data_IF_886938854565
#
_entry.id   IF_886938854565
#
_cell.length_a   1.000
_cell.length_b   1.000
_cell.length_c   1.000
_cell.angle_alpha   90.00
_cell.angle_beta   90.00
_cell.angle_gamma   90.00
#
_symmetry.space_group_name_H-M   'P 1'
#
loop_
_entity.id
_entity.type
_entity.pdbx_description
1 polymer ?
#
# COMPACT_ATOMS: atom_id res chain seq x y z
N UNK A 1 15.03 4.15 -28.53
CA UNK A 1 13.86 4.82 -27.72
C UNK A 1 14.29 6.29 -27.35
N UNK A 2 13.33 7.55 -27.31
CA UNK A 2 14.18 8.75 -27.74
C UNK A 2 13.68 9.51 -26.66
N UNK A 3 13.92 10.70 -26.41
CA UNK A 3 13.76 11.66 -25.42
C UNK A 3 12.01 11.76 -24.72
N UNK A 4 11.26 11.43 -25.78
CA UNK A 4 9.74 11.69 -25.50
C UNK A 4 9.41 10.54 -24.78
N UNK A 5 10.16 9.20 -24.86
CA UNK A 5 9.77 8.36 -23.75
C UNK A 5 10.39 8.75 -22.40
N UNK A 6 11.45 9.46 -22.15
CA UNK A 6 12.07 9.56 -20.79
C UNK A 6 10.94 10.86 -20.15
N UNK A 7 10.58 12.05 -21.65
CA UNK A 7 9.80 12.68 -20.83
C UNK A 7 8.55 12.29 -20.23
N UNK A 8 7.98 11.26 -21.08
CA UNK A 8 6.96 10.64 -20.57
C UNK A 8 6.66 9.86 -19.33
N UNK A 9 7.78 9.60 -18.70
CA UNK A 9 8.12 8.79 -17.40
C UNK A 9 8.51 9.98 -16.66
N UNK A 10 8.72 11.06 -16.66
CA UNK A 10 8.99 12.12 -15.45
C UNK A 10 7.70 13.20 -15.75
N UNK A 11 6.59 13.40 -16.71
CA UNK A 11 5.66 14.14 -16.78
C UNK A 11 4.41 13.26 -16.42
N UNK A 12 4.51 12.04 -16.87
CA UNK A 12 2.89 10.88 -16.89
C UNK A 12 2.25 11.34 -15.16
N UNK A 13 0.88 11.79 -15.43
CA UNK A 13 0.23 12.00 -14.62
C UNK A 13 -0.15 10.51 -13.84
N UNK A 14 -0.60 10.62 -12.81
CA UNK A 14 -0.58 9.20 -11.92
C UNK A 14 -1.90 8.64 -12.15
N UNK A 15 -2.13 7.47 -12.71
CA UNK A 15 -3.03 6.55 -13.27
C UNK A 15 -4.38 6.80 -12.27
N UNK A 16 -3.88 6.65 -11.07
CA UNK A 16 -5.11 7.17 -10.31
C UNK A 16 -4.44 8.06 -8.78
N UNK A 17 -5.23 8.69 -9.19
CA UNK A 17 -4.69 9.92 -7.45
C UNK A 17 -4.13 8.98 -6.25
N UNK A 18 -3.50 9.66 -5.31
CA UNK A 18 -2.87 9.54 -4.01
C UNK A 18 -3.66 9.66 -3.09
N UNK A 19 -4.10 9.44 -2.16
CA UNK A 19 -4.84 10.24 -0.85
C UNK A 19 -4.16 9.74 0.36
N UNK A 20 -3.69 10.54 1.61
CA UNK A 20 -2.91 10.23 2.58
C UNK A 20 -4.35 10.13 3.54
N UNK A 21 -4.05 8.29 4.25
CA UNK A 21 -4.38 7.51 4.90
C UNK A 21 -5.20 8.26 6.20
N UNK A 22 -6.13 8.58 6.66
CA UNK A 22 -6.45 8.85 7.92
C UNK A 22 -5.44 7.61 9.08
N UNK A 23 -5.75 8.48 10.69
CA UNK A 23 -5.38 7.39 11.72
C UNK A 23 -6.42 6.73 12.16
N UNK A 24 -6.27 5.07 12.10
CA UNK A 24 -6.96 4.13 12.16
C UNK A 24 -6.88 3.55 11.35
N UNK A 25 -6.23 3.77 10.16
CA UNK A 25 -6.54 2.78 8.73
C UNK A 25 -5.56 1.85 8.62
N UNK A 26 -5.61 0.61 8.80
CA UNK A 26 -4.43 -0.36 8.92
C UNK A 26 -4.73 -1.32 7.55
N UNK A 27 -3.49 -1.94 7.12
CA UNK A 27 -3.42 -2.99 6.38
C UNK A 27 -2.96 -4.29 7.12
N UNK A 28 -3.63 -5.54 6.84
CA UNK A 28 -2.86 -6.74 7.59
C UNK A 28 -2.87 -7.77 6.41
N UNK A 29 -1.52 -8.01 6.15
CA UNK A 29 -0.79 -8.41 5.21
C UNK A 29 -0.82 -9.99 5.78
N UNK A 30 -1.36 -10.66 4.82
CA UNK A 30 -1.71 -12.19 5.28
C UNK A 30 -0.35 -13.34 4.59
N UNK A 31 0.37 -13.83 6.06
CA UNK A 31 1.34 -14.66 5.65
C UNK A 31 0.51 -16.19 4.85
N UNK A 32 0.96 -17.13 4.09
CA UNK A 32 0.36 -18.44 3.91
C UNK A 32 0.22 -19.13 5.09
N UNK A 33 1.19 -19.07 6.27
CA UNK A 33 0.91 -19.84 7.32
C UNK A 33 0.58 -19.34 8.45
N UNK A 34 0.50 -18.37 8.88
CA UNK A 34 0.32 -17.42 10.46
C UNK A 34 -0.49 -16.76 10.36
N UNK A 35 -0.63 -15.94 11.80
CA UNK A 35 -1.66 -14.60 12.03
C UNK A 35 -0.64 -13.71 11.09
N UNK A 36 -1.69 -12.89 10.27
CA UNK A 36 -1.53 -11.54 9.30
C UNK A 36 -0.77 -10.31 10.39
N UNK A 37 0.28 -9.81 9.36
CA UNK A 37 0.68 -8.89 10.12
C UNK A 37 0.04 -7.32 9.60
N UNK A 38 0.13 -6.59 10.81
CA UNK A 38 -0.41 -5.44 10.96
C UNK A 38 0.25 -4.02 10.57
N UNK A 39 0.05 -3.21 9.67
CA UNK A 39 0.68 -2.36 9.40
C UNK A 39 0.71 -0.98 9.06
N UNK A 40 0.89 0.17 9.66
CA UNK A 40 0.07 1.51 9.67
C UNK A 40 0.03 1.48 7.72
N UNK A 41 -1.21 2.07 7.62
CA UNK A 41 -1.04 2.96 5.96
C UNK A 41 -0.51 4.19 6.25
N UNK A 42 0.19 4.52 5.00
CA UNK A 42 0.46 5.85 4.59
C UNK A 42 -0.44 6.59 3.74
N UNK A 43 -0.47 5.94 2.41
CA UNK A 43 -1.55 6.53 1.69
C UNK A 43 -2.39 5.28 0.79
N UNK A 44 -3.00 5.43 -0.69
CA UNK A 44 -3.40 4.92 -0.83
C UNK A 44 -4.68 5.40 -2.35
N UNK A 45 -4.85 4.30 -3.20
CA UNK A 45 -5.13 5.10 -4.43
C UNK A 45 -5.91 3.50 -4.92
N UNK A 46 -6.59 4.17 -6.04
CA UNK A 46 -7.64 2.73 -6.64
C UNK A 46 -6.76 2.08 -7.05
N UNK A 47 -5.35 2.23 -7.27
CA UNK A 47 -4.71 1.20 -8.02
C UNK A 47 -3.17 -0.04 -6.74
N UNK A 48 -3.47 1.18 -5.55
CA UNK A 48 -2.52 0.42 -4.55
C UNK A 48 -2.47 0.98 -3.51
N UNK A 49 -1.90 0.55 -2.47
CA UNK A 49 -1.25 1.63 -1.26
C UNK A 49 -0.04 1.26 -1.27
N UNK A 50 0.57 2.35 0.25
CA UNK A 50 1.79 2.40 0.52
C UNK A 50 1.59 2.01 2.09
N UNK A 51 2.88 1.67 2.69
CA UNK A 51 2.48 1.51 4.35
C UNK A 51 4.09 1.64 4.38
N UNK A 52 4.09 1.83 5.98
CA UNK A 52 5.66 1.55 6.39
C UNK A 52 5.48 0.68 7.90
N UNK A 53 6.46 -0.06 8.20
CA UNK A 53 7.10 -1.39 8.54
C UNK A 53 8.58 -0.87 9.32
N UNK A 54 8.73 -1.38 10.04
CA UNK A 54 9.99 -2.10 10.75
C UNK A 54 10.77 -3.23 10.31
N UNK A 55 11.85 -3.19 10.33
CA UNK A 55 12.61 -4.63 9.90
C UNK A 55 13.29 -4.73 8.42
N UNK A 56 13.69 -5.75 7.81
CA UNK A 56 14.23 -6.21 6.77
C UNK A 56 13.06 -6.23 5.48
N UNK A 57 13.68 -5.87 4.18
CA UNK A 57 12.77 -6.12 3.56
C UNK A 57 12.11 -7.74 3.22
N UNK A 58 13.05 -8.47 3.38
CA UNK A 58 12.96 -9.92 3.85
C UNK A 58 11.99 -10.44 4.14
N UNK A 59 11.50 -10.00 5.38
CA UNK A 59 10.40 -10.03 6.11
C UNK A 59 8.75 -10.28 5.87
N UNK A 60 8.69 -9.00 4.15
CA UNK A 60 7.25 -9.58 3.71
C UNK A 60 7.82 -10.01 2.87
N UNK A 61 6.44 -11.17 2.14
CA UNK A 61 6.23 -11.59 1.04
C UNK A 61 6.36 -10.12 -0.05
N UNK A 62 6.63 -10.61 -1.58
CA UNK A 62 6.73 -9.66 -2.70
C UNK A 62 5.40 -9.65 -3.15
N UNK A 63 4.61 -11.10 -2.94
CA UNK A 63 3.20 -11.00 -3.28
C UNK A 63 2.36 -11.60 -2.55
N UNK A 64 0.87 -11.80 -2.41
CA UNK A 64 0.35 -12.15 -1.49
C UNK A 64 -1.44 -11.60 -1.52
N UNK A 65 -2.10 -11.46 -0.41
CA UNK A 65 -2.91 -11.18 0.23
C UNK A 65 -2.89 -10.21 1.10
N UNK A 66 -3.68 -9.02 1.07
CA UNK A 66 -4.02 -8.09 2.31
C UNK A 66 -5.57 -7.63 2.43
N UNK A 67 -5.73 -7.46 3.26
CA UNK A 67 -7.13 -6.60 3.86
C UNK A 67 -7.01 -5.26 4.30
N UNK A 68 -8.19 -4.39 3.77
CA UNK A 68 -7.83 -2.88 4.42
C UNK A 68 -8.99 -2.71 5.64
N UNK A 69 -8.74 -1.82 6.64
CA UNK A 69 -9.19 -1.77 7.88
C UNK A 69 -9.10 -0.91 8.48
N UNK A 70 -10.30 -0.33 8.77
CA UNK A 70 -10.69 0.92 9.59
C UNK A 70 -11.18 0.56 11.14
N UNK A 71 -10.68 1.26 12.12
CA UNK A 71 -10.97 1.16 13.66
C UNK A 71 -11.36 -0.31 13.58
N UNK A 72 -9.86 -1.26 13.75
CA UNK A 72 -10.47 -2.96 13.87
C UNK A 72 -11.60 -3.33 13.07
N UNK A 73 -12.56 -2.57 11.98
CA UNK A 73 -13.55 -3.33 11.18
C UNK A 73 -12.95 -3.63 10.02
N UNK A 74 -12.64 -4.59 9.59
CA UNK A 74 -12.11 -5.03 8.21
C UNK A 74 -13.46 -4.78 7.19
N UNK A 75 -12.67 -4.44 6.02
CA UNK A 75 -13.42 -3.21 5.39
C UNK A 75 -13.55 -4.17 4.06
N UNK A 76 -12.01 -4.37 3.57
CA UNK A 76 -11.77 -5.17 1.91
C UNK A 76 -11.05 -6.58 2.37
N UNK A 77 -11.20 -7.11 2.32
CA UNK A 77 -10.41 -8.51 2.72
C UNK A 77 -9.77 -9.48 1.41
N UNK A 78 -8.86 -9.99 1.84
CA UNK A 78 -8.28 -10.76 0.31
C UNK A 78 -8.01 -10.07 -0.96
N UNK A 79 -7.72 -9.25 -0.80
CA UNK A 79 -6.62 -8.15 -1.88
C UNK A 79 -5.64 -8.80 -2.40
N UNK A 80 -5.49 -9.39 -3.57
CA UNK A 80 -4.47 -9.65 -4.61
C UNK A 80 -3.25 -8.55 -4.07
N UNK A 81 -2.40 -8.81 -4.15
CA UNK A 81 -1.22 -7.37 -4.46
C UNK A 81 0.05 -7.99 -4.91
N UNK A 82 1.11 -7.11 -5.30
CA UNK A 82 2.81 -7.51 -5.88
C UNK A 82 3.32 -5.82 -5.21
N UNK A 83 4.20 -5.95 -4.64
CA UNK A 83 4.91 -5.18 -3.86
C UNK A 83 5.81 -4.20 -5.53
N UNK A 84 5.94 -2.87 -5.26
CA UNK A 84 6.22 -2.36 -6.42
C UNK A 84 7.12 -1.16 -6.13
N UNK A 85 7.56 -1.50 -4.79
CA UNK A 85 8.83 -0.63 -4.27
C UNK A 85 8.73 -1.56 -2.63
N UNK A 86 10.45 -1.24 -2.37
CA UNK A 86 10.54 -1.13 -0.80
C UNK A 86 11.69 -0.16 -0.52
N UNK A 87 12.00 0.73 0.07
CA UNK A 87 12.85 1.68 0.25
C UNK A 87 13.18 1.61 2.19
N UNK A 88 14.15 2.33 1.95
CA UNK A 88 14.82 2.49 3.46
C UNK A 88 14.37 4.11 3.88
N UNK A 89 13.70 4.28 5.12
CA UNK A 89 13.15 5.43 5.54
C UNK A 89 14.06 6.10 6.87
N UNK A 90 14.79 5.01 7.46
CA UNK A 90 15.46 5.06 8.09
C UNK A 90 16.18 4.02 8.41
N UNK A 91 18.22 4.39 8.56
CA UNK A 91 18.53 3.32 8.36
C UNK A 91 19.20 3.62 10.32
N UNK A 92 19.24 2.30 10.80
CA UNK A 92 19.40 1.88 12.16
C UNK A 92 20.88 0.39 11.86
N UNK A 93 21.42 0.95 12.85
CA UNK A 93 22.53 -0.60 13.23
C UNK A 93 21.98 -1.85 13.85
N UNK A 94 20.43 -1.64 14.15
CA UNK A 94 19.66 -2.97 14.32
C UNK A 94 18.56 -2.86 13.38
N UNK A 95 19.02 -4.01 12.36
CA UNK A 95 17.80 -4.25 11.46
C UNK A 95 15.85 -4.34 11.85
N UNK A 96 16.06 -4.53 13.53
CA UNK A 96 14.70 -4.39 13.90
C UNK A 96 13.94 -2.95 13.98
N UNK A 97 14.76 -1.70 13.82
CA UNK A 97 14.73 -0.38 14.11
C UNK A 97 14.57 0.10 12.86
N UNK A 98 15.05 -0.52 11.53
CA UNK A 98 14.39 0.47 10.42
C UNK A 98 13.80 0.20 9.98
N UNK A 99 13.14 1.52 9.72
CA UNK A 99 11.93 1.75 9.01
C UNK A 99 12.25 2.27 7.79
N UNK A 100 10.86 1.50 6.56
CA UNK A 100 10.79 1.42 5.65
C UNK A 100 9.86 1.42 5.27
N UNK A 101 9.46 2.23 3.69
CA UNK A 101 8.22 2.14 3.09
C UNK A 101 8.29 1.92 2.04
N UNK A 102 6.83 0.60 2.16
CA UNK A 102 6.99 -0.07 0.62
C UNK A 102 5.70 0.26 0.22
N UNK A 103 5.87 0.64 -1.31
CA UNK A 103 4.26 0.63 -1.82
C UNK A 103 3.73 -0.76 -2.80
N UNK A 104 2.48 -1.11 -2.74
CA UNK A 104 2.01 -1.59 -3.65
C UNK A 104 0.80 -2.07 -4.64
N UNK A 105 0.83 -2.81 -5.35
CA UNK A 105 0.24 -2.22 -6.40
C UNK A 105 -1.55 -3.86 -6.14
N UNK A 106 -2.79 -2.93 -6.08
CA UNK A 106 -3.31 -4.18 -6.33
C UNK A 106 -3.70 -5.00 -7.27
N UNK A 107 -3.83 -6.23 -7.59
CA UNK A 107 -3.90 -7.35 -8.65
C UNK A 107 -5.98 -8.04 -8.48
N UNK A 108 -6.49 -7.95 -9.50
CA UNK A 108 -7.35 -8.64 -10.03
C UNK A 108 -8.73 -8.25 -8.53
N UNK A 109 -8.62 -7.00 -9.26
CA UNK A 109 -10.20 -6.01 -8.11
C UNK A 109 -11.08 -6.44 -8.91
N UNK A 110 -12.49 -7.42 -8.54
CA UNK A 110 -13.75 -7.31 -9.30
C UNK A 110 -14.65 -5.59 -9.21
N UNK A 111 -15.41 -6.11 -9.56
CA UNK A 111 -16.47 -4.48 -9.79
C UNK A 111 -17.17 -4.52 -8.03
N UNK A 112 -17.46 -5.48 -7.13
CA UNK A 112 -17.36 -5.10 -6.28
C UNK A 112 -16.76 -4.49 -5.53
N UNK A 113 -15.26 -5.38 -5.73
CA UNK A 113 -14.41 -4.47 -4.69
C UNK A 113 -13.75 -3.54 -4.95
N UNK A 114 -13.65 -3.23 -6.29
CA UNK A 114 -13.77 -1.83 -6.60
C UNK A 114 -14.91 -0.73 -5.95
N UNK A 115 -15.60 -1.12 -6.16
CA UNK A 115 -16.31 0.18 -5.82
C UNK A 115 -16.29 0.20 -3.73
N UNK A 116 -16.24 -1.12 -3.49
CA UNK A 116 -15.95 -0.60 -1.63
C UNK A 116 -14.37 -0.40 -1.79
N UNK A 117 -13.61 -0.32 -2.59
CA UNK A 117 -12.49 0.56 -2.78
C UNK A 117 -12.39 1.97 -2.80
N UNK A 118 -13.28 2.44 -3.62
CA UNK A 118 -14.07 4.23 -3.71
C UNK A 118 -14.89 4.19 -2.30
N UNK A 119 -15.14 3.89 -1.69
CA UNK A 119 -16.05 3.66 -0.56
C UNK A 119 -14.76 4.42 0.25
N UNK A 120 -14.00 3.30 0.49
CA UNK A 120 -13.21 3.38 1.64
C UNK A 120 -12.42 4.42 1.52
N UNK A 121 -11.71 4.84 0.50
CA UNK A 121 -11.01 6.16 0.35
C UNK A 121 -12.01 7.53 0.76
N UNK A 122 -12.66 7.26 0.01
CA UNK A 122 -13.72 8.52 0.32
C UNK A 122 -13.56 8.85 1.79
N UNK A 123 -14.11 7.68 2.67
CA UNK A 123 -14.49 7.50 4.05
C UNK A 123 -12.85 7.96 5.32
N UNK A 124 -11.98 7.45 4.60
CA UNK A 124 -10.62 7.29 5.39
C UNK A 124 -9.66 8.08 4.70
N UNK A 125 -9.53 9.26 4.18
CA UNK A 125 -8.54 10.07 3.87
C UNK A 125 -8.38 10.95 4.16
N UNK A 126 -7.38 11.93 4.62
CA UNK A 126 -7.30 13.34 4.67
C UNK A 126 -6.79 14.17 3.92
N UNK A 127 -6.34 13.93 3.20
CA UNK A 127 -6.08 15.29 1.88
C UNK A 127 -5.23 13.85 0.54
N UNK A 128 -5.19 14.67 -0.30
CA UNK A 128 -4.43 14.56 -1.63
C UNK A 128 -2.90 14.36 -1.64
N UNK A 129 -2.05 13.40 -1.76
CA UNK A 129 -0.62 13.62 -2.22
C UNK A 129 -0.52 14.38 -3.30
N UNK A 130 0.34 15.60 -3.06
CA UNK A 130 0.63 16.62 -4.34
C UNK A 130 2.25 15.73 -5.47
#
# INVERSE_FOLDING_TARGET
>A
MGLLKILRRLFRPRLHPRFYADKGVFIVIEPYTAEGREVQMLDISEGGCAFIYSGSKEELEESGLLSLQSEDIPYLERIDFVTKSDNLLFDSNDKEEQLRRRSVEFKWLGVFDRKKLKEFIKKNVIGRVS
#
